data_IF_395853238803
#
_entry.id   IF_395853238803
#
_cell.length_a   1.000
_cell.length_b   1.000
_cell.length_c   1.000
_cell.angle_alpha   90.00
_cell.angle_beta   90.00
_cell.angle_gamma   90.00
#
_symmetry.space_group_name_H-M   'P 1'
#
loop_
_entity.id
_entity.type
_entity.pdbx_description
1 polymer ?
#
# COMPACT_ATOMS: atom_id res chain seq x y z
N UNK A 1 6.51 15.42 50.93
CA UNK A 1 5.65 15.03 50.66
C UNK A 1 6.10 14.64 49.96
N UNK A 2 6.27 12.78 49.27
CA UNK A 2 6.67 12.39 48.57
C UNK A 2 5.48 11.57 47.53
N UNK A 3 5.55 11.57 45.89
CA UNK A 3 4.56 10.92 44.96
C UNK A 3 4.94 9.54 44.82
N UNK A 4 4.72 8.49 44.73
CA UNK A 4 4.71 7.36 44.13
C UNK A 4 3.53 6.96 43.05
N UNK A 5 3.60 7.38 41.94
CA UNK A 5 2.75 6.90 41.34
C UNK A 5 2.88 6.97 39.71
N UNK A 6 3.97 6.54 39.21
CA UNK A 6 3.90 6.58 37.21
C UNK A 6 4.89 5.11 37.43
N UNK A 7 5.76 4.68 38.31
CA UNK A 7 6.30 3.71 37.85
C UNK A 7 5.35 1.79 38.29
N UNK A 8 4.60 1.93 38.41
CA UNK A 8 3.37 1.18 38.51
C UNK A 8 2.38 0.77 37.40
N UNK A 9 2.29 1.79 36.47
CA UNK A 9 1.70 1.78 35.13
C UNK A 9 2.54 1.10 33.97
N UNK A 10 4.03 1.29 33.76
CA UNK A 10 4.86 0.71 32.82
C UNK A 10 4.77 -1.06 33.04
N UNK A 11 5.14 -1.57 34.18
CA UNK A 11 5.28 -3.12 34.56
C UNK A 11 3.70 -3.35 34.12
N UNK A 12 2.60 -2.53 34.25
CA UNK A 12 1.57 -3.27 34.12
C UNK A 12 1.83 -3.82 32.02
N UNK A 13 1.60 -2.67 31.55
CA UNK A 13 1.84 -2.77 29.84
C UNK A 13 2.90 -3.84 29.41
N UNK A 14 4.10 -4.31 29.86
CA UNK A 14 4.61 -5.40 29.39
C UNK A 14 4.80 -6.38 29.77
N UNK A 15 3.47 -6.64 31.04
CA UNK A 15 2.96 -8.17 30.69
C UNK A 15 1.65 -8.61 30.23
N UNK A 16 0.78 -7.59 29.86
CA UNK A 16 -0.29 -7.69 29.08
C UNK A 16 0.16 -7.83 27.15
N UNK A 17 1.50 -7.54 26.89
CA UNK A 17 1.76 -8.05 25.65
C UNK A 17 2.22 -9.82 25.36
N UNK A 18 2.92 -9.78 26.60
CA UNK A 18 3.63 -11.32 26.51
C UNK A 18 2.57 -11.95 26.88
N UNK A 19 1.51 -11.96 27.32
CA UNK A 19 0.18 -13.05 27.80
C UNK A 19 -0.41 -13.11 26.40
N UNK A 20 -0.96 -12.23 25.57
CA UNK A 20 -1.12 -12.52 24.50
C UNK A 20 -0.32 -13.14 23.33
N UNK A 21 1.35 -12.95 23.25
CA UNK A 21 1.86 -13.87 22.48
C UNK A 21 2.07 -15.11 22.50
N UNK A 22 2.04 -15.27 24.38
CA UNK A 22 1.85 -16.68 24.46
C UNK A 22 0.73 -17.69 24.24
N UNK A 23 -0.40 -16.75 24.42
CA UNK A 23 -1.50 -17.28 23.56
C UNK A 23 -1.87 -17.81 22.46
N UNK A 24 -0.97 -16.71 20.93
CA UNK A 24 -0.68 -16.67 20.00
C UNK A 24 -0.02 -17.98 19.52
N UNK A 25 0.85 -17.80 20.07
CA UNK A 25 1.95 -19.84 19.70
C UNK A 25 1.63 -20.50 20.44
N UNK A 26 0.61 -20.96 21.13
CA UNK A 26 -0.06 -22.10 21.90
C UNK A 26 -1.19 -22.48 20.54
N UNK A 27 -1.91 -21.46 20.12
CA UNK A 27 -2.76 -22.09 19.27
C UNK A 27 -2.15 -21.93 18.06
N UNK A 28 -1.24 -21.54 17.30
CA UNK A 28 -0.24 -21.92 15.99
C UNK A 28 0.49 -23.51 16.40
N UNK A 29 0.87 -23.59 17.41
CA UNK A 29 1.51 -25.11 18.17
C UNK A 29 0.31 -25.79 17.88
N UNK A 30 -0.41 -25.61 18.58
CA UNK A 30 -2.17 -26.89 18.53
C UNK A 30 -2.04 -27.26 16.99
N UNK A 31 -2.77 -26.33 16.43
CA UNK A 31 -3.04 -26.18 14.66
C UNK A 31 -2.13 -27.15 13.71
N UNK A 32 -1.11 -27.25 13.90
CA UNK A 32 -0.24 -27.72 13.08
C UNK A 32 0.11 -29.20 13.53
N UNK A 33 -0.30 -29.56 14.98
CA UNK A 33 0.08 -31.22 15.55
C UNK A 33 -1.43 -31.47 15.54
N UNK A 34 -2.18 -31.05 14.46
CA UNK A 34 -3.60 -31.75 14.42
C UNK A 34 -3.53 -31.96 12.46
N UNK A 35 -2.71 -31.03 11.70
CA UNK A 35 -2.75 -31.27 9.88
C UNK A 35 -1.74 -32.12 9.81
N UNK A 36 -0.07 -32.08 10.09
CA UNK A 36 1.32 -33.03 10.16
C UNK A 36 0.33 -34.34 9.63
N UNK A 37 0.00 -35.59 10.32
CA UNK A 37 -0.85 -36.55 10.29
C UNK A 37 -1.50 -37.07 8.61
N UNK A 38 -1.85 -36.52 8.19
CA UNK A 38 -2.88 -36.51 7.06
C UNK A 38 -2.06 -36.53 5.78
N UNK A 39 -1.01 -35.57 5.41
CA UNK A 39 0.15 -35.05 4.22
C UNK A 39 0.74 -36.53 3.99
N UNK A 40 2.06 -36.82 5.05
CA UNK A 40 2.67 -38.03 4.67
C UNK A 40 2.22 -39.17 4.06
N UNK A 41 0.77 -39.84 3.68
CA UNK A 41 0.97 -40.67 2.61
C UNK A 41 0.75 -40.36 1.21
N UNK A 42 0.64 -38.86 0.96
CA UNK A 42 0.98 -38.46 -1.00
C UNK A 42 2.14 -37.80 -1.31
N UNK A 43 3.51 -38.12 -0.29
CA UNK A 43 4.89 -37.52 -0.33
C UNK A 43 5.16 -38.86 -0.93
N UNK A 44 4.94 -39.93 -1.00
CA UNK A 44 5.58 -41.15 -0.93
C UNK A 44 5.39 -42.26 -1.36
N UNK A 45 3.99 -42.01 -1.94
CA UNK A 45 3.17 -43.12 -2.61
C UNK A 45 3.98 -43.55 -4.18
N UNK A 46 4.78 -44.78 -4.88
CA UNK A 46 4.91 -45.12 -6.41
C UNK A 46 4.78 -45.61 -6.63
N UNK A 47 4.46 -45.77 -8.26
CA UNK A 47 4.38 -46.52 -9.41
C UNK A 47 3.23 -46.18 -10.35
N UNK A 48 3.28 -45.86 -11.67
CA UNK A 48 3.48 -47.27 -12.56
C UNK A 48 2.67 -47.55 -13.27
N UNK A 49 2.19 -47.69 -14.91
CA UNK A 49 2.78 -46.97 -15.73
C UNK A 49 2.02 -47.64 -16.98
N UNK A 50 2.31 -46.75 -18.19
CA UNK A 50 1.88 -47.50 -19.44
C UNK A 50 0.29 -47.10 -19.72
N UNK A 51 0.21 -46.50 -20.66
CA UNK A 51 -1.44 -46.11 -21.87
C UNK A 51 -1.12 -45.06 -22.96
N UNK A 52 -0.86 -45.70 -23.74
CA UNK A 52 -0.49 -44.71 -25.19
C UNK A 52 -0.61 -45.27 -26.32
N UNK A 53 -1.45 -45.48 -27.00
CA UNK A 53 -1.31 -44.51 -28.68
C UNK A 53 -2.31 -43.55 -29.44
N UNK A 54 -1.33 -42.38 -30.16
CA UNK A 54 -1.94 -42.57 -31.41
C UNK A 54 -3.10 -42.31 -32.01
N UNK A 55 -3.49 -41.45 -33.27
CA UNK A 55 -3.25 -40.79 -34.27
C UNK A 55 -4.05 -40.23 -34.83
N UNK A 56 -3.71 -38.90 -35.56
CA UNK A 56 -4.11 -38.81 -36.42
C UNK A 56 -3.64 -37.22 -37.04
N UNK A 57 -3.39 -36.92 -38.34
CA UNK A 57 -2.92 -35.46 -38.91
C UNK A 57 -3.51 -35.27 -40.65
N UNK A 58 -3.73 -33.59 -40.20
CA UNK A 58 -3.00 -33.01 -41.47
C UNK A 58 -3.93 -31.75 -41.24
N UNK A 59 -3.36 -31.02 -42.19
CA UNK A 59 -3.32 -29.30 -42.54
C UNK A 59 -2.93 -29.18 -44.10
N UNK A 60 -2.74 -28.33 -44.86
CA UNK A 60 -2.14 -26.74 -44.57
C UNK A 60 -2.48 -25.97 -45.50
N UNK A 61 -2.86 -24.11 -45.27
CA UNK A 61 -2.29 -22.92 -45.73
C UNK A 61 -2.43 -22.05 -45.13
N UNK A 62 -1.61 -21.04 -44.59
CA UNK A 62 -1.40 -20.36 -45.89
C UNK A 62 -1.61 -19.07 -46.39
N UNK A 63 -1.77 -17.69 -47.35
CA UNK A 63 -0.98 -17.29 -46.47
C UNK A 63 -0.97 -15.21 -47.37
N UNK A 64 -0.61 -14.41 -46.48
CA UNK A 64 0.48 -13.72 -46.36
C UNK A 64 0.22 -12.39 -45.93
N UNK A 65 1.41 -11.77 -45.32
CA UNK A 65 1.14 -9.91 -44.94
C UNK A 65 2.10 -9.57 -44.24
N UNK A 66 3.44 -8.99 -44.74
CA UNK A 66 4.37 -8.33 -44.04
C UNK A 66 4.31 -6.66 -44.23
N UNK A 67 5.14 -6.10 -43.33
CA UNK A 67 5.18 -4.57 -43.63
C UNK A 67 6.42 -3.72 -42.86
N UNK A 68 7.65 -3.55 -43.56
CA UNK A 68 8.76 -2.70 -42.58
C UNK A 68 8.74 -1.56 -41.60
N UNK A 69 9.35 -1.72 -40.82
CA UNK A 69 9.51 -0.51 -40.13
C UNK A 69 11.15 -0.03 -39.99
N UNK A 70 11.25 1.17 -40.15
CA UNK A 70 13.31 1.67 -40.26
C UNK A 70 13.80 1.20 -39.41
N UNK A 71 15.40 0.90 -39.22
CA UNK A 71 16.13 0.68 -38.15
C UNK A 71 16.79 2.44 -38.59
N UNK A 72 17.27 3.07 -37.20
CA UNK A 72 18.68 3.58 -37.00
C UNK A 72 19.62 3.47 -36.30
N UNK A 73 20.92 3.27 -36.75
CA UNK A 73 21.86 3.35 -36.01
C UNK A 73 22.23 4.96 -35.54
N UNK A 74 23.16 5.32 -34.69
CA UNK A 74 24.34 4.48 -34.04
C UNK A 74 25.46 5.29 -33.43
N UNK A 75 25.62 5.03 -32.18
CA UNK A 75 27.15 5.28 -31.87
C UNK A 75 27.81 4.58 -31.10
N UNK A 76 29.31 5.00 -31.01
CA UNK A 76 30.01 4.21 -30.43
C UNK A 76 30.91 5.22 -29.23
N UNK A 77 31.75 4.40 -28.59
CA UNK A 77 32.73 4.88 -27.76
C UNK A 77 32.54 5.18 -25.85
N UNK A 78 33.50 4.56 -25.32
CA UNK A 78 33.45 5.24 -23.32
C UNK A 78 33.96 4.24 -22.64
N UNK A 79 35.34 3.88 -22.97
CA UNK A 79 35.96 2.84 -22.26
C UNK A 79 36.84 4.04 -21.04
N UNK A 80 36.50 4.39 -20.01
CA UNK A 80 37.61 4.64 -18.67
C UNK A 80 37.78 3.10 -17.72
N UNK A 81 39.33 2.99 -17.24
CA UNK A 81 39.98 2.53 -16.58
C UNK A 81 39.69 3.42 -15.19
N UNK A 82 39.65 2.13 -13.67
CA UNK A 82 40.28 2.79 -12.95
C UNK A 82 39.29 2.81 -11.45
N UNK A 83 39.40 2.16 -10.26
CA UNK A 83 40.95 1.67 -9.77
C UNK A 83 40.53 1.37 -8.25
N UNK A 84 41.63 0.06 -7.87
CA UNK A 84 40.89 -0.55 -6.59
C UNK A 84 41.75 -0.01 -5.44
N UNK A 85 41.16 0.16 -4.06
CA UNK A 85 41.57 0.34 -3.15
C UNK A 85 41.70 0.22 -1.70
N UNK A 86 42.34 -1.01 -1.23
CA UNK A 86 41.95 -1.52 -0.06
C UNK A 86 42.83 -0.74 0.84
N UNK A 87 41.78 -0.31 1.95
CA UNK A 87 42.44 -0.34 3.36
C UNK A 87 41.18 -0.37 3.87
N UNK A 88 41.05 -0.92 5.36
CA UNK A 88 42.14 -1.46 5.89
C UNK A 88 42.44 -1.01 7.60
N UNK A 89 41.34 -1.47 8.06
CA UNK A 89 40.69 -0.97 9.84
C UNK A 89 39.95 -1.71 10.71
N UNK A 90 40.11 -2.85 11.47
CA UNK A 90 40.21 -3.49 12.05
C UNK A 90 40.17 -3.08 13.93
N UNK A 91 39.01 -2.14 13.98
CA UNK A 91 39.00 -1.57 15.40
C UNK A 91 37.90 -2.30 16.65
N UNK A 92 38.79 -3.16 17.61
CA UNK A 92 37.87 -3.43 18.06
C UNK A 92 37.35 -2.76 19.19
N UNK A 93 36.78 -2.37 20.03
CA UNK A 93 36.69 -1.86 21.51
C UNK A 93 35.48 -1.93 22.33
N UNK A 94 35.19 -2.38 24.05
CA UNK A 94 34.47 -2.55 24.22
C UNK A 94 33.76 -1.63 25.32
N UNK A 95 31.99 -1.85 25.53
CA UNK A 95 31.34 -1.51 26.57
C UNK A 95 30.99 -0.57 26.72
N UNK A 96 29.49 -0.12 27.20
CA UNK A 96 28.61 1.32 26.86
C UNK A 96 27.49 0.69 27.24
N UNK A 97 26.97 0.67 28.36
CA UNK A 97 25.42 0.93 28.74
C UNK A 97 24.54 1.56 28.51
N UNK A 98 23.56 0.28 27.79
CA UNK A 98 22.39 0.07 27.24
C UNK A 98 21.68 0.53 28.10
N UNK A 99 21.08 1.87 28.75
CA UNK A 99 19.94 2.27 29.87
C UNK A 99 19.74 3.55 28.90
N UNK A 100 19.48 3.99 27.41
CA UNK A 100 19.26 5.15 26.61
C UNK A 100 17.82 5.42 27.27
N UNK A 101 17.25 6.50 27.98
CA UNK A 101 15.74 6.89 28.02
C UNK A 101 15.90 7.55 26.69
N UNK A 102 14.74 7.36 25.90
CA UNK A 102 14.76 7.79 24.64
C UNK A 102 14.33 9.52 24.76
N UNK A 103 15.07 10.26 24.20
CA UNK A 103 15.21 11.50 23.72
C UNK A 103 13.94 11.42 22.76
N UNK A 104 13.39 12.90 22.86
CA UNK A 104 12.01 13.03 21.76
C UNK A 104 12.80 13.19 20.42
N UNK A 105 12.50 13.20 19.57
CA UNK A 105 12.78 13.36 18.48
C UNK A 105 13.32 14.70 18.17
N UNK A 106 14.35 15.35 17.45
CA UNK A 106 15.18 16.18 17.62
C UNK A 106 14.41 17.69 16.86
N UNK A 107 14.18 18.59 17.20
CA UNK A 107 12.58 19.57 16.88
C UNK A 107 13.58 20.06 15.65
N UNK A 108 13.40 19.17 14.21
CA UNK A 108 13.46 19.57 12.92
C UNK A 108 12.27 20.45 12.88
N UNK A 109 12.37 21.79 11.68
CA UNK A 109 11.50 22.76 12.14
C UNK A 109 10.11 22.31 11.26
N UNK A 110 9.26 22.17 10.87
CA UNK A 110 8.17 21.37 10.14
C UNK A 110 8.26 22.15 8.81
N UNK A 111 8.13 21.31 7.38
CA UNK A 111 8.38 22.04 5.96
C UNK A 111 6.58 22.68 5.53
N UNK A 112 6.66 23.99 5.68
CA UNK A 112 5.36 24.50 5.31
C UNK A 112 5.20 24.74 3.71
N UNK A 113 3.93 23.09 3.28
CA UNK A 113 3.78 23.84 1.72
C UNK A 113 2.45 23.91 1.27
N UNK A 114 1.97 24.68 0.08
CA UNK A 114 1.24 25.04 0.05
C UNK A 114 0.27 24.21 -1.18
N UNK A 115 1.42 22.92 -2.08
CA UNK A 115 0.86 23.04 -3.28
C UNK A 115 1.56 21.18 -3.37
N UNK A 116 0.85 20.25 -4.49
CA UNK A 116 1.24 18.92 -4.75
C UNK A 116 3.41 19.12 -5.22
N UNK A 117 4.22 18.16 -4.48
CA UNK A 117 5.49 18.44 -5.45
C UNK A 117 6.45 17.31 -5.15
N UNK A 118 7.57 17.48 -5.23
CA UNK A 118 8.62 16.40 -4.60
C UNK A 118 9.25 16.85 -3.11
N UNK A 119 9.07 16.52 -2.25
CA UNK A 119 9.61 16.64 -1.10
C UNK A 119 10.95 15.65 -0.38
N UNK A 120 12.03 16.05 0.18
CA UNK A 120 12.91 15.66 0.81
C UNK A 120 13.79 15.65 2.09
N UNK A 121 13.85 14.99 2.46
CA UNK A 121 14.95 15.14 3.90
C UNK A 121 15.86 13.99 4.36
N UNK A 122 16.03 14.11 5.36
CA UNK A 122 17.26 13.14 5.99
C UNK A 122 16.26 12.89 7.79
N UNK A 123 16.20 11.23 7.89
CA UNK A 123 16.10 10.93 9.49
C UNK A 123 14.45 11.26 9.53
N UNK A 124 13.86 11.26 10.88
CA UNK A 124 12.50 11.55 11.08
C UNK A 124 12.49 13.20 10.19
N UNK A 125 11.04 13.73 9.67
CA UNK A 125 10.65 14.74 9.81
C UNK A 125 9.76 14.96 9.65
N UNK A 126 8.87 16.41 9.40
CA UNK A 126 7.51 16.63 9.10
C UNK A 126 6.94 17.70 7.94
N UNK A 127 6.06 17.62 7.39
CA UNK A 127 5.42 18.45 6.16
C UNK A 127 4.39 18.73 6.67
N UNK A 128 3.93 20.09 6.70
CA UNK A 128 2.86 20.67 7.08
C UNK A 128 2.20 20.79 5.99
N UNK A 129 1.51 20.00 5.11
CA UNK A 129 0.57 20.39 3.73
C UNK A 129 -0.85 21.33 3.94
N UNK A 130 -0.83 22.46 3.18
CA UNK A 130 -1.95 22.76 3.19
C UNK A 130 -2.61 22.52 1.90
N UNK A 131 -4.01 22.29 1.35
CA UNK A 131 -4.67 21.35 0.34
C UNK A 131 -4.61 22.96 -0.72
N UNK A 132 -4.27 22.97 -1.95
CA UNK A 132 -4.28 23.82 -2.94
C UNK A 132 -5.85 24.69 -3.14
N UNK A 133 -5.93 25.31 -3.11
CA UNK A 133 -7.63 26.40 -3.25
C UNK A 133 -8.00 26.05 -4.34
N UNK A 134 -9.39 24.96 -4.00
CA UNK A 134 -10.37 24.65 -5.19
C UNK A 134 -10.33 23.70 -5.18
N UNK A 135 -8.91 22.19 -5.04
CA UNK A 135 -8.96 21.10 -5.28
C UNK A 135 -9.59 20.00 -4.39
N UNK A 136 -10.66 20.02 -4.17
CA UNK A 136 -11.48 19.10 -2.75
C UNK A 136 -11.30 17.19 -3.02
N UNK A 137 -10.37 17.11 -3.83
CA UNK A 137 -9.82 15.91 -3.78
C UNK A 137 -8.94 14.96 -3.13
N UNK A 138 -8.55 13.46 -3.16
CA UNK A 138 -7.31 12.76 -2.32
C UNK A 138 -6.07 12.66 -2.94
N UNK A 139 -5.14 13.01 -2.39
CA UNK A 139 -3.87 13.31 -2.92
C UNK A 139 -2.93 11.09 -2.98
N UNK A 140 -2.43 11.29 -3.64
CA UNK A 140 -1.03 10.34 -4.36
C UNK A 140 0.29 10.60 -3.20
N UNK A 141 0.60 9.55 -2.20
CA UNK A 141 1.63 10.23 -1.43
C UNK A 141 2.78 8.79 -1.84
N UNK A 142 3.84 9.29 -2.93
CA UNK A 142 4.87 8.04 -3.39
C UNK A 142 5.83 8.54 -2.83
N UNK A 143 6.44 7.33 -2.22
CA UNK A 143 7.54 7.04 -1.09
C UNK A 143 8.79 6.69 -2.19
N UNK A 144 10.07 7.44 -2.11
CA UNK A 144 11.24 6.93 -2.82
C UNK A 144 12.36 7.18 -1.36
N UNK A 145 12.32 6.12 -1.18
CA UNK A 145 13.58 5.61 -0.54
C UNK A 145 14.11 4.31 -0.74
N UNK A 146 15.34 3.97 -0.05
CA UNK A 146 16.50 2.97 0.26
C UNK A 146 16.35 1.97 1.09
N UNK A 147 15.88 3.30 2.19
CA UNK A 147 15.88 2.67 3.74
C UNK A 147 14.57 2.70 3.90
N UNK A 148 14.52 2.00 5.22
CA UNK A 148 13.20 2.07 5.81
C UNK A 148 12.83 3.66 5.99
N UNK A 149 11.05 3.47 5.25
CA UNK A 149 10.75 4.85 5.79
C UNK A 149 8.86 4.39 6.46
N UNK A 150 8.53 4.85 7.39
CA UNK A 150 7.44 5.14 7.91
C UNK A 150 6.61 6.78 7.48
N UNK A 151 5.29 7.07 7.21
CA UNK A 151 4.89 8.19 6.69
C UNK A 151 3.41 7.81 7.16
N UNK A 152 3.12 9.00 8.15
CA UNK A 152 1.90 8.85 9.27
C UNK A 152 1.48 10.49 8.77
N UNK A 153 -0.19 9.93 8.69
CA UNK A 153 -0.54 10.99 8.91
C UNK A 153 -1.28 11.46 10.02
N UNK A 154 -1.23 12.65 10.56
CA UNK A 154 -1.37 13.28 12.15
C UNK A 154 -2.52 13.85 11.92
N UNK A 155 -3.55 14.24 13.07
CA UNK A 155 -4.71 14.48 13.96
C UNK A 155 -4.22 15.23 14.48
N UNK A 156 -4.28 16.84 13.99
CA UNK A 156 -4.44 17.76 14.64
C UNK A 156 -5.17 17.60 16.18
N UNK A 157 -6.59 17.15 15.55
CA UNK A 157 -7.35 16.83 17.11
C UNK A 157 -6.97 15.92 18.02
N UNK A 158 -6.25 15.04 17.29
CA UNK A 158 -6.16 13.45 18.33
C UNK A 158 -4.38 13.13 18.16
N UNK A 159 -3.50 13.73 18.65
CA UNK A 159 -2.31 13.88 17.90
C UNK A 159 -1.61 12.42 18.68
N UNK A 160 -1.93 11.72 19.73
CA UNK A 160 -1.84 10.59 20.30
C UNK A 160 -1.57 9.29 19.13
N UNK A 161 -2.68 9.51 18.44
CA UNK A 161 -3.27 8.38 17.39
C UNK A 161 -2.81 8.92 15.59
N UNK A 162 -1.60 8.59 15.66
CA UNK A 162 -1.50 9.08 13.84
C UNK A 162 -2.56 7.73 12.95
N UNK A 163 -3.71 9.30 12.41
CA UNK A 163 -4.79 8.40 11.90
C UNK A 163 -4.30 7.29 11.12
N UNK A 164 -3.41 7.31 10.24
CA UNK A 164 -2.76 6.18 9.09
C UNK A 164 -1.54 6.30 8.88
N UNK A 165 -1.37 5.13 9.21
CA UNK A 165 0.21 4.85 8.50
C UNK A 165 -0.59 4.32 6.69
N UNK A 166 0.50 5.36 6.40
CA UNK A 166 0.38 5.58 4.93
C UNK A 166 1.24 4.42 4.26
N UNK A 167 2.53 3.68 4.73
CA UNK A 167 3.42 3.00 4.39
C UNK A 167 4.42 2.39 5.63
N UNK A 168 4.86 1.24 5.67
CA UNK A 168 6.32 0.66 6.58
C UNK A 168 6.60 -0.22 5.63
N UNK A 169 7.81 0.33 4.94
CA UNK A 169 8.69 -0.96 4.45
C UNK A 169 10.14 -1.33 5.38
N UNK A 170 10.18 -2.73 5.33
CA UNK A 170 11.17 -3.74 5.53
C UNK A 170 11.97 -4.14 4.65
N UNK A 171 10.94 -4.37 2.98
CA UNK A 171 11.12 -5.29 1.82
C UNK A 171 11.51 -4.99 0.64
N UNK A 172 10.74 -3.19 0.33
CA UNK A 172 10.48 -3.15 -1.10
C UNK A 172 11.35 -2.37 -1.77
N UNK A 173 11.57 -3.13 -3.09
CA UNK A 173 12.72 -2.59 -4.09
C UNK A 173 12.58 -1.87 -5.12
N UNK A 174 11.04 -1.17 -4.79
CA UNK A 174 10.19 -0.31 -5.31
C UNK A 174 9.45 1.28 -4.78
N UNK A 175 9.33 2.09 -5.28
CA UNK A 175 8.55 3.08 -5.29
C UNK A 175 7.25 2.96 -4.72
N UNK A 176 6.72 3.10 -3.31
CA UNK A 176 5.32 2.82 -2.50
C UNK A 176 4.31 3.66 -2.20
N UNK A 177 3.23 3.62 -2.93
CA UNK A 177 1.95 4.74 -3.30
C UNK A 177 1.14 4.59 -1.96
N UNK A 178 0.53 5.75 -1.15
CA UNK A 178 -0.30 5.71 -0.05
C UNK A 178 -1.25 6.24 -0.98
N UNK A 179 -2.72 6.08 -0.28
CA UNK A 179 -3.61 7.49 -1.14
C UNK A 179 -4.14 7.63 0.24
N UNK A 180 -4.23 9.52 -0.01
CA UNK A 180 -4.80 10.38 1.32
C UNK A 180 -5.97 10.79 1.28
N UNK A 181 -7.15 10.66 1.26
CA UNK A 181 -8.45 10.89 1.27
C UNK A 181 -9.26 11.79 2.56
N UNK A 182 -8.41 12.79 2.79
CA UNK A 182 -8.33 13.87 3.86
C UNK A 182 -9.58 14.44 3.49
N UNK A 183 -10.50 14.78 4.62
CA UNK A 183 -11.38 15.68 4.62
C UNK A 183 -10.65 17.15 4.63
N UNK A 184 -10.00 16.81 5.41
CA UNK A 184 -9.40 18.30 5.90
C UNK A 184 -8.60 18.92 4.82
N UNK A 185 -8.39 20.78 4.59
CA UNK A 185 -7.84 21.13 3.95
C UNK A 185 -6.02 21.84 4.32
N UNK A 186 -5.96 20.51 5.59
CA UNK A 186 -4.50 20.89 6.16
C UNK A 186 -4.36 19.60 6.69
N UNK A 187 -3.18 19.04 7.02
CA UNK A 187 -2.91 17.88 7.47
C UNK A 187 -1.07 18.04 7.52
N UNK A 188 -0.47 17.20 8.77
CA UNK A 188 1.05 17.10 8.82
C UNK A 188 1.24 16.22 8.33
N UNK A 189 1.95 15.35 7.17
CA UNK A 189 2.61 14.31 6.65
C UNK A 189 4.38 14.14 8.05
N UNK A 190 3.84 13.43 9.07
CA UNK A 190 5.02 12.67 9.93
C UNK A 190 6.24 12.17 9.30
N UNK A 191 6.96 11.58 8.47
CA UNK A 191 7.92 10.57 8.09
C UNK A 191 8.52 10.07 9.34
N UNK A 192 8.69 9.33 9.57
CA UNK A 192 10.00 8.44 10.43
C UNK A 192 10.88 7.78 9.25
N UNK A 193 11.77 7.74 9.76
CA UNK A 193 13.65 7.15 8.96
C UNK A 193 14.67 6.88 9.42
N UNK A 194 15.50 6.40 9.16
CA UNK A 194 16.77 6.03 9.92
C UNK A 194 17.86 6.67 9.15
N UNK A 195 17.15 7.35 7.51
CA UNK A 195 18.03 8.20 6.52
C UNK A 195 17.85 9.01 5.41
N UNK A 196 18.18 8.87 4.51
CA UNK A 196 17.68 10.08 3.03
C UNK A 196 15.99 9.37 2.75
N UNK A 197 14.86 10.71 2.54
CA UNK A 197 13.99 9.75 1.97
C UNK A 197 13.87 10.96 0.64
N UNK A 198 12.59 10.89 -0.44
CA UNK A 198 11.54 11.61 -1.00
C UNK A 198 10.77 11.07 -1.09
N UNK A 199 9.56 12.22 -1.03
CA UNK A 199 8.57 12.20 -1.01
C UNK A 199 7.79 12.95 -1.94
N UNK A 200 6.66 12.30 -3.23
CA UNK A 200 5.78 13.28 -3.64
C UNK A 200 4.24 12.94 -3.18
N UNK A 201 3.95 14.07 -3.44
CA UNK A 201 2.55 14.51 -3.20
C UNK A 201 1.98 15.35 -4.53
N UNK A 202 0.87 14.42 -4.60
CA UNK A 202 0.08 14.32 -6.37
C UNK A 202 -1.21 14.61 -5.94
N UNK A 203 -2.24 15.68 -6.76
CA UNK A 203 -3.33 15.80 -6.68
C UNK A 203 -3.88 14.55 -7.65
N UNK A 204 -5.01 13.51 -7.25
CA UNK A 204 -5.39 12.25 -7.95
C UNK A 204 -6.47 12.86 -8.56
N UNK A 205 -6.68 12.56 -10.24
CA UNK A 205 -8.16 12.81 -10.72
C UNK A 205 -9.04 11.95 -10.09
N UNK A 206 -9.77 12.53 -10.04
CA UNK A 206 -11.09 11.52 -9.40
C UNK A 206 -12.59 12.10 -10.77
N UNK A 207 -13.43 11.20 -10.53
CA UNK A 207 -15.09 11.76 -11.51
C UNK A 207 -15.97 11.78 -10.07
N UNK A 208 -17.18 12.75 -10.25
CA UNK A 208 -18.05 13.02 -9.24
C UNK A 208 -19.28 12.10 -9.91
N UNK A 209 -19.84 11.51 -8.90
CA UNK A 209 -20.71 10.60 -9.21
C UNK A 209 -21.79 11.17 -9.35
N UNK A 210 -22.41 12.11 -10.35
CA UNK A 210 -23.55 12.82 -10.33
C UNK A 210 -24.43 12.21 -10.48
N UNK A 211 -25.84 12.43 -9.82
CA UNK A 211 -27.30 11.71 -10.17
C UNK A 211 -27.19 10.65 -9.51
N UNK A 212 -26.19 10.35 -8.85
CA UNK A 212 -26.09 8.90 -8.49
C UNK A 212 -25.72 7.64 -9.31
N UNK A 213 -25.31 8.24 -10.80
CA UNK A 213 -25.00 7.33 -11.72
C UNK A 213 -23.63 7.49 -12.62
N UNK A 214 -23.05 6.31 -12.54
CA UNK A 214 -21.34 6.58 -13.34
C UNK A 214 -21.43 5.49 -14.12
N UNK A 215 -20.53 5.04 -15.17
CA UNK A 215 -20.06 4.07 -15.65
C UNK A 215 -18.75 4.61 -16.87
N UNK A 216 -17.93 3.72 -16.64
CA UNK A 216 -16.79 3.98 -17.20
C UNK A 216 -15.78 2.46 -17.62
N UNK A 217 -14.68 2.49 -17.99
CA UNK A 217 -13.86 1.12 -18.20
C UNK A 217 -12.24 1.55 -17.28
N UNK A 218 -11.79 0.61 -17.78
CA UNK A 218 -9.88 1.16 -16.57
C UNK A 218 -10.21 1.22 -15.06
N UNK A 219 -9.19 1.32 -14.24
CA UNK A 219 -9.21 2.06 -13.35
C UNK A 219 -9.83 3.41 -12.70
N UNK A 220 -9.97 3.39 -12.19
CA UNK A 220 -11.02 5.38 -11.82
C UNK A 220 -10.99 4.97 -10.14
N UNK A 221 -11.18 6.69 -10.14
CA UNK A 221 -11.12 7.00 -8.51
C UNK A 221 -12.85 8.10 -8.57
N UNK A 222 -14.11 7.19 -8.10
CA UNK A 222 -14.85 8.03 -8.23
C UNK A 222 -15.48 8.66 -6.68
N UNK A 223 -16.09 10.07 -6.73
CA UNK A 223 -16.15 10.56 -5.46
C UNK A 223 -17.70 10.35 -5.52
N UNK A 224 -18.39 10.44 -4.08
CA UNK A 224 -19.81 10.65 -4.10
C UNK A 224 -19.95 11.29 -2.64
N UNK A 225 -20.72 12.68 -2.83
CA UNK A 225 -21.25 13.19 -2.10
C UNK A 225 -23.17 13.26 -1.44
N UNK A 226 -23.15 12.39 -0.52
CA UNK A 226 -24.92 12.18 -0.53
C UNK A 226 -25.11 11.60 0.64
N UNK A 227 -26.42 10.79 1.09
CA UNK A 227 -26.78 10.49 2.15
C UNK A 227 -27.43 8.98 1.37
N UNK A 228 -27.24 8.36 0.76
CA UNK A 228 -27.86 7.17 0.47
C UNK A 228 -26.26 6.02 0.18
N UNK A 229 -26.62 5.16 1.20
CA UNK A 229 -24.83 3.83 1.09
C UNK A 229 -25.49 3.14 1.04
N UNK A 230 -26.46 2.52 -0.16
CA UNK A 230 -26.51 1.25 -1.42
C UNK A 230 -26.06 1.59 -2.58
N UNK A 231 -25.32 0.63 -2.96
CA UNK A 231 -25.02 0.82 -4.63
C UNK A 231 -25.65 -0.60 -5.09
N UNK A 232 -25.99 -0.73 -6.90
CA UNK A 232 -25.62 -1.64 -7.60
C UNK A 232 -24.50 -1.27 -8.33
N UNK A 233 -23.74 -2.39 -8.61
CA UNK A 233 -22.10 -2.09 -9.20
C UNK A 233 -22.62 -3.30 -10.45
N UNK A 234 -22.05 -3.03 -11.43
CA UNK A 234 -22.11 -4.07 -12.76
C UNK A 234 -20.58 -3.84 -13.20
N UNK A 235 -20.24 -5.44 -13.87
CA UNK A 235 -19.01 -5.03 -14.26
C UNK A 235 -18.65 -5.91 -15.71
N UNK A 236 -18.18 -5.87 -16.64
CA UNK A 236 -18.42 -6.94 -18.55
C UNK A 236 -17.20 -7.75 -18.20
N UNK A 237 -16.46 -7.54 -18.24
CA UNK A 237 -14.93 -7.89 -18.59
C UNK A 237 -14.50 -9.26 -18.01
N UNK A 238 -13.10 -10.03 -18.08
CA UNK A 238 -13.00 -11.33 -17.64
C UNK A 238 -12.42 -11.25 -16.25
N UNK A 239 -11.21 -10.58 -15.95
CA UNK A 239 -10.20 -10.32 -15.28
C UNK A 239 -10.81 -10.26 -13.54
N UNK A 240 -10.19 -10.15 -12.72
CA UNK A 240 -10.51 -10.00 -11.41
C UNK A 240 -10.79 -8.11 -11.48
N UNK A 241 -11.68 -7.74 -10.73
CA UNK A 241 -12.32 -6.20 -10.25
C UNK A 241 -12.35 -6.34 -9.14
N UNK A 242 -11.98 -5.33 -8.06
CA UNK A 242 -11.83 -5.09 -6.90
C UNK A 242 -12.30 -3.44 -6.82
N UNK A 243 -13.11 -3.24 -6.09
CA UNK A 243 -13.60 -2.15 -5.69
C UNK A 243 -13.53 -1.75 -4.24
N UNK A 244 -13.04 -0.96 -4.15
CA UNK A 244 -12.62 -0.55 -2.36
C UNK A 244 -13.46 1.12 -2.23
N UNK A 245 -14.46 1.06 -0.88
CA UNK A 245 -14.46 2.07 -0.33
C UNK A 245 -13.33 2.98 0.53
N UNK A 246 -13.34 4.28 -0.09
CA UNK A 246 -12.41 5.36 1.21
C UNK A 246 -12.95 6.57 1.68
N UNK A 247 -12.65 6.48 3.43
CA UNK A 247 -13.74 7.46 3.99
C UNK A 247 -12.60 7.68 5.05
N UNK A 248 -12.59 9.18 5.18
CA UNK A 248 -10.83 9.91 5.74
C UNK A 248 -9.86 8.64 5.75
N UNK A 249 -9.79 7.61 6.10
CA UNK A 249 -8.66 6.51 6.74
C UNK A 249 -9.29 5.39 6.86
N UNK A 250 -10.53 4.95 6.54
CA UNK A 250 -11.32 3.61 6.37
C UNK A 250 -11.28 3.06 4.70
N UNK A 251 -10.02 2.30 3.98
CA UNK A 251 -10.40 1.12 3.01
C UNK A 251 -10.64 0.13 3.33
N UNK A 252 -12.65 0.16 2.78
CA UNK A 252 -12.87 -1.44 2.81
C UNK A 252 -13.06 -1.79 1.83
N UNK A 253 -12.83 -3.17 1.31
CA UNK A 253 -13.05 -3.90 0.16
C UNK A 253 -14.79 -4.01 -0.31
N UNK A 254 -15.17 -3.53 -1.03
CA UNK A 254 -16.77 -3.75 -1.43
C UNK A 254 -17.31 -4.75 -2.26
N UNK A 255 -16.34 -4.24 -3.31
CA UNK A 255 -16.23 -6.21 -4.44
C UNK A 255 -15.18 -6.48 -4.62
N UNK A 256 -15.29 -7.55 -4.92
CA UNK A 256 -14.10 -8.54 -5.50
C UNK A 256 -14.00 -9.52 -5.88
N UNK A 257 -14.53 -10.03 -7.09
CA UNK A 257 -14.68 -10.85 -8.65
C UNK A 257 -14.28 -10.97 -9.20
N UNK A 258 -14.01 -11.97 -9.95
CA UNK A 258 -13.50 -12.73 -11.64
C UNK A 258 -14.13 -12.48 -12.41
N UNK A 259 -14.45 -11.76 -13.64
CA UNK A 259 -15.17 -12.20 -15.17
C UNK A 259 -16.30 -11.05 -14.59
N UNK A 260 -17.10 -11.15 -15.72
CA UNK A 260 -18.68 -10.33 -15.86
C UNK A 260 -19.58 -10.76 -14.59
N UNK A 261 -20.16 -9.99 -14.30
CA UNK A 261 -20.68 -10.09 -12.42
C UNK A 261 -21.81 -8.65 -12.27
N UNK A 262 -22.19 -9.04 -11.10
CA UNK A 262 -23.03 -7.57 -10.79
C UNK A 262 -23.25 -8.08 -9.02
N UNK A 263 -22.97 -6.43 -8.26
CA UNK A 263 -22.91 -6.93 -7.14
C UNK A 263 -23.98 -5.88 -6.39
N UNK A 264 -24.35 -5.80 -5.43
CA UNK A 264 -25.20 -5.23 -4.32
C UNK A 264 -23.95 -5.14 -3.06
N UNK A 265 -23.89 -3.75 -2.78
CA UNK A 265 -23.07 -3.53 -1.59
C UNK A 265 -23.53 -1.80 -0.89
N UNK A 266 -23.33 -1.74 0.61
CA UNK A 266 -23.42 -0.60 1.50
C UNK A 266 -22.02 -0.25 2.27
N UNK A 267 -22.56 0.98 2.32
CA UNK A 267 -21.12 1.75 3.21
C UNK A 267 -21.42 2.21 4.06
N UNK A 268 -20.99 2.66 5.39
CA UNK A 268 -21.01 3.35 6.28
C UNK A 268 -21.17 5.00 5.71
N UNK A 269 -22.15 5.94 6.35
CA UNK A 269 -22.68 7.27 6.32
C UNK A 269 -21.44 7.59 6.12
N UNK A 270 -21.14 8.98 5.39
CA UNK A 270 -19.99 9.35 5.49
C UNK A 270 -19.71 10.91 4.22
N UNK A 271 -19.90 12.41 4.99
CA UNK A 271 -19.93 13.05 4.10
C UNK A 271 -19.53 12.98 2.43
N UNK A 272 -18.37 12.44 2.59
CA UNK A 272 -17.58 12.55 1.25
C UNK A 272 -17.15 11.21 1.19
N UNK A 273 -17.61 9.82 0.44
CA UNK A 273 -17.23 8.65 -0.03
C UNK A 273 -16.44 8.24 -1.64
N UNK A 274 -15.27 8.01 -1.29
CA UNK A 274 -14.24 8.03 -2.82
C UNK A 274 -14.39 6.71 -2.54
N UNK A 275 -14.63 6.04 -4.47
CA UNK A 275 -15.04 4.21 -4.89
C UNK A 275 -13.69 4.49 -5.35
N UNK A 276 -12.52 3.32 -5.27
CA UNK A 276 -11.78 3.17 -6.02
C UNK A 276 -11.90 1.88 -6.78
N UNK A 277 -11.93 2.13 -8.01
CA UNK A 277 -12.66 0.84 -9.15
C UNK A 277 -10.90 0.88 -9.64
N UNK A 278 -10.80 -1.09 -9.59
CA UNK A 278 -9.54 -1.59 -9.85
C UNK A 278 -9.81 -2.55 -10.78
N UNK A 279 -9.53 -2.68 -11.93
CA UNK A 279 -10.05 -3.46 -13.06
C UNK A 279 -8.91 -3.39 -14.44
N UNK A 280 -8.52 -4.03 -15.20
CA UNK A 280 -7.52 -4.25 -15.71
C UNK A 280 -8.16 -4.49 -17.51
N UNK A 281 -9.47 -4.57 -17.46
CA UNK A 281 -10.26 -4.98 -18.62
C UNK A 281 -11.52 -4.16 -18.56
N UNK A 282 -12.27 -4.94 -19.33
CA UNK A 282 -13.89 -4.34 -19.10
C UNK A 282 -14.19 -3.01 -18.70
N UNK A 283 -16.19 -2.98 -19.63
CA UNK A 283 -16.47 -1.62 -18.47
C UNK A 283 -17.58 -1.67 -17.19
N UNK A 284 -17.39 -0.91 -16.55
CA UNK A 284 -18.23 -0.98 -14.90
C UNK A 284 -19.49 0.05 -15.03
N UNK A 285 -20.76 -0.18 -14.44
CA UNK A 285 -21.31 0.89 -13.93
C UNK A 285 -21.42 1.10 -12.35
N UNK A 286 -21.98 1.93 -12.34
CA UNK A 286 -22.26 2.41 -10.80
C UNK A 286 -23.51 2.63 -10.46
N UNK A 287 -24.44 2.62 -10.05
CA UNK A 287 -25.70 3.05 -9.54
C UNK A 287 -26.15 3.02 -8.00
N UNK A 288 -25.91 4.63 -7.40
CA UNK A 288 -26.68 4.45 -5.61
C UNK A 288 -28.04 4.63 -5.81
N UNK A 289 -28.05 4.45 -4.60
CA UNK A 289 -29.63 4.30 -4.30
C UNK A 289 -30.62 3.08 -4.44
N UNK A 290 -31.99 3.42 -4.86
CA UNK A 290 -32.42 1.68 -4.62
C UNK A 290 -33.63 1.61 -5.82
#
# INVERSE_FOLDING_TARGET
>A
MSAPAAEDAALRIGRFSLAVWLVGLLILGGSLAVAVPRLVPRLFGGGSEAGSPADSAAGPAAAAGAGDAPVPGTDDGGETNGGGGEAGGSGADEGGDANGTGAGPENETPVQSDRPGIYAGSRNGAIEYQRPSGYYGPFEVVVKSSVDVSVAVDDPDNPQWPVHFLFNSVDLTGPATGLLASARDEFTLTVESEGDWHLEVRPVPYTDLADGTLTGDGPALVRYEGEEVLADFTYTGESNIAVYTWQESRRNLVVNKIGSSSAKFSWQPYPVTYFLVDTPDGQWSFRVGR
#
